data_IF_386975273375
#
_entry.id   IF_386975273375
#
_cell.length_a   1.000
_cell.length_b   1.000
_cell.length_c   1.000
_cell.angle_alpha   90.00
_cell.angle_beta   90.00
_cell.angle_gamma   90.00
#
_symmetry.space_group_name_H-M   'P 1'
#
loop_
_entity.id
_entity.type
_entity.pdbx_description
1 polymer ?
#
# COMPACT_ATOMS: atom_id res chain seq x y z
N UNK A 1 3.77 18.85 53.37
CA UNK A 1 4.67 19.30 52.18
C UNK A 1 5.15 17.81 51.24
N UNK A 2 6.06 16.99 52.39
CA UNK A 2 6.47 15.95 51.39
C UNK A 2 5.30 14.84 50.94
N UNK A 3 4.10 14.64 51.57
CA UNK A 3 3.11 13.91 50.63
C UNK A 3 2.22 14.12 49.43
N UNK A 4 2.90 15.90 49.51
CA UNK A 4 2.08 16.38 48.46
C UNK A 4 3.28 16.18 47.10
N UNK A 5 4.53 15.85 47.24
CA UNK A 5 5.08 15.99 45.94
C UNK A 5 4.97 14.16 45.71
N UNK A 6 4.52 13.40 46.80
CA UNK A 6 4.71 11.91 45.96
C UNK A 6 3.67 11.83 45.24
N UNK A 7 2.57 12.27 45.58
CA UNK A 7 1.26 12.63 44.76
C UNK A 7 1.33 12.80 43.34
N UNK A 8 2.10 13.71 43.23
CA UNK A 8 2.38 14.44 41.67
C UNK A 8 3.26 13.48 41.14
N UNK A 9 4.58 12.93 42.31
CA UNK A 9 5.20 11.75 41.52
C UNK A 9 4.48 10.62 41.01
N UNK A 10 3.45 9.92 41.89
CA UNK A 10 2.91 8.93 41.13
C UNK A 10 1.94 9.23 39.98
N UNK A 11 1.29 10.54 39.88
CA UNK A 11 0.30 10.85 38.70
C UNK A 11 1.25 11.04 37.46
N UNK A 12 2.95 11.81 37.62
CA UNK A 12 3.44 11.72 36.73
C UNK A 12 4.08 10.44 36.14
N UNK A 13 3.78 9.35 36.59
CA UNK A 13 4.69 8.00 36.37
C UNK A 13 3.40 7.32 36.02
N UNK A 14 1.73 7.22 36.17
CA UNK A 14 0.83 6.63 35.74
C UNK A 14 1.10 7.58 34.41
N UNK A 15 1.14 8.96 34.31
CA UNK A 15 1.08 9.55 32.68
C UNK A 15 1.66 9.09 32.04
N UNK A 16 3.19 9.02 32.33
CA UNK A 16 4.40 8.50 31.54
C UNK A 16 3.92 6.81 31.18
N UNK A 17 3.52 5.90 31.67
CA UNK A 17 3.24 4.74 32.02
C UNK A 17 1.87 4.89 30.49
N UNK A 18 0.90 5.37 30.30
CA UNK A 18 -0.22 5.61 29.50
C UNK A 18 0.50 5.92 28.27
N UNK A 19 1.49 6.87 28.15
CA UNK A 19 2.08 7.29 26.96
C UNK A 19 2.92 6.17 26.51
N UNK A 20 3.29 4.99 27.04
CA UNK A 20 4.24 3.77 26.49
C UNK A 20 3.20 2.37 26.11
N UNK A 21 1.96 2.41 26.75
CA UNK A 21 1.01 1.70 26.19
C UNK A 21 0.51 1.78 25.12
N UNK A 22 0.69 3.31 24.55
CA UNK A 22 -0.11 4.09 23.17
C UNK A 22 1.00 3.31 21.73
N UNK A 23 2.15 2.65 22.04
CA UNK A 23 2.82 2.40 20.98
C UNK A 23 1.65 1.79 20.14
N UNK A 24 1.56 2.49 18.53
CA UNK A 24 1.06 1.32 17.72
C UNK A 24 1.85 0.49 17.37
N UNK A 25 0.81 -0.89 17.37
CA UNK A 25 2.40 -2.08 16.78
C UNK A 25 2.45 -1.71 15.71
N UNK A 26 3.88 -1.28 15.19
CA UNK A 26 4.51 -0.98 13.76
C UNK A 26 4.49 -2.36 13.41
N UNK A 27 3.80 -3.24 12.79
CA UNK A 27 4.03 -4.14 11.94
C UNK A 27 2.97 -5.21 11.50
N UNK A 28 1.95 -4.83 12.60
CA UNK A 28 0.00 -5.50 11.92
C UNK A 28 -0.09 -4.75 10.82
N UNK A 29 0.43 -4.41 9.94
CA UNK A 29 -0.01 -3.91 8.66
C UNK A 29 -0.87 -5.80 8.38
N UNK A 30 -1.96 -5.46 7.57
CA UNK A 30 -2.68 -6.55 6.87
C UNK A 30 -1.79 -6.46 5.52
N UNK A 31 -0.57 -6.59 5.51
CA UNK A 31 0.27 -6.16 4.18
C UNK A 31 -0.50 -6.98 3.50
N UNK A 32 -1.66 -6.68 2.62
CA UNK A 32 -1.98 -6.71 1.55
C UNK A 32 -1.28 -7.26 0.45
N UNK A 33 -1.24 -8.32 -0.48
CA UNK A 33 -0.80 -9.18 -1.25
C UNK A 33 -0.22 -8.78 -2.02
N UNK A 34 1.21 -8.23 -2.24
CA UNK A 34 1.48 -7.37 -4.10
C UNK A 34 2.36 -8.29 -4.89
N UNK A 35 2.20 -7.92 -6.15
CA UNK A 35 1.93 -8.84 -6.98
C UNK A 35 3.10 -8.14 -8.01
N UNK A 36 3.86 -8.25 -8.71
CA UNK A 36 4.54 -7.87 -9.40
C UNK A 36 4.13 -8.32 -10.82
N UNK A 37 3.78 -7.33 -11.73
CA UNK A 37 3.49 -7.32 -13.46
C UNK A 37 4.58 -7.38 -14.26
N UNK A 38 4.89 -8.41 -15.06
CA UNK A 38 6.34 -8.06 -15.67
C UNK A 38 5.90 -8.28 -17.21
N UNK A 39 5.49 -6.75 -17.61
CA UNK A 39 4.27 -6.92 -19.22
C UNK A 39 4.44 -5.04 -19.61
N UNK A 40 3.69 -4.66 -20.12
CA UNK A 40 3.59 -3.27 -21.09
C UNK A 40 3.70 -1.98 -20.04
N UNK A 41 3.29 -2.51 -19.00
CA UNK A 41 3.21 -1.27 -17.73
C UNK A 41 1.33 -1.98 -17.34
N UNK A 42 0.73 -0.90 -17.13
CA UNK A 42 -0.35 -0.80 -15.99
C UNK A 42 -0.76 0.99 -15.91
N UNK A 43 -1.73 0.52 -16.95
CA UNK A 43 -2.43 1.98 -16.92
C UNK A 43 -3.16 2.22 -15.32
N UNK A 44 -2.88 3.28 -15.32
CA UNK A 44 -3.44 4.08 -13.57
C UNK A 44 -4.77 4.77 -13.79
N UNK A 45 -5.33 4.86 -14.86
CA UNK A 45 -6.56 4.95 -15.70
C UNK A 45 -7.23 4.06 -15.01
N UNK A 46 -7.44 3.06 -16.00
CA UNK A 46 -7.93 1.35 -15.96
C UNK A 46 -8.11 0.94 -14.48
N UNK A 47 -7.09 0.86 -13.55
CA UNK A 47 -6.91 0.36 -12.08
C UNK A 47 -7.08 1.56 -10.93
N UNK A 48 -7.63 0.96 -9.74
CA UNK A 48 -7.72 1.91 -8.75
C UNK A 48 -6.48 2.04 -7.87
N UNK A 49 -6.37 3.43 -7.70
CA UNK A 49 -4.81 3.61 -6.94
C UNK A 49 -4.74 2.88 -5.87
N UNK A 50 -6.14 2.74 -4.84
CA UNK A 50 -5.75 1.56 -3.98
C UNK A 50 -5.04 0.65 -4.29
N UNK A 51 -5.28 0.07 -5.65
CA UNK A 51 -4.52 -1.38 -6.27
C UNK A 51 -3.71 -0.81 -6.58
N UNK A 52 -2.93 0.26 -7.29
CA UNK A 52 -1.66 0.29 -7.49
C UNK A 52 -0.54 0.01 -6.59
N UNK A 53 0.50 -0.34 -7.05
CA UNK A 53 1.92 0.20 -6.34
C UNK A 53 2.98 0.51 -7.27
N UNK A 54 3.64 1.35 -6.76
CA UNK A 54 5.10 1.82 -7.66
C UNK A 54 5.66 0.95 -7.98
N UNK A 55 6.16 0.89 -9.62
CA UNK A 55 6.47 0.52 -10.11
C UNK A 55 7.91 0.38 -10.83
N UNK A 56 8.93 -0.27 -11.62
CA UNK A 56 9.82 0.26 -12.50
C UNK A 56 10.11 0.08 -13.77
N UNK A 57 10.22 0.93 -15.42
CA UNK A 57 9.78 0.61 -16.39
C UNK A 57 11.67 0.20 -16.93
N UNK A 58 11.81 -1.03 -17.06
CA UNK A 58 13.26 -1.41 -17.58
C UNK A 58 13.34 -1.45 -18.91
N UNK A 59 13.19 -0.88 -19.59
CA UNK A 59 12.93 -0.02 -21.26
C UNK A 59 13.65 1.08 -21.46
N UNK A 60 13.01 2.09 -20.60
CA UNK A 60 13.40 3.45 -20.30
C UNK A 60 12.89 3.84 -18.78
N UNK A 61 14.55 4.13 -17.93
CA UNK A 61 14.17 4.20 -16.90
C UNK A 61 13.62 5.54 -16.08
N UNK A 62 13.98 6.64 -17.12
CA UNK A 62 13.09 7.67 -16.67
C UNK A 62 11.82 7.67 -16.96
N UNK A 63 11.31 6.81 -17.76
CA UNK A 63 9.67 6.93 -17.98
C UNK A 63 8.79 6.16 -17.25
N UNK A 64 7.49 6.56 -16.85
CA UNK A 64 6.23 5.72 -16.15
C UNK A 64 6.37 4.09 -16.61
N UNK A 65 5.68 3.64 -15.87
CA UNK A 65 4.97 2.66 -16.11
C UNK A 65 3.52 2.22 -17.13
N UNK A 66 2.86 3.54 -17.15
CA UNK A 66 1.86 3.74 -18.01
C UNK A 66 1.84 2.67 -19.25
N UNK A 67 0.76 1.87 -19.65
CA UNK A 67 0.59 1.16 -20.77
C UNK A 67 0.23 1.43 -21.79
N UNK A 68 0.63 1.74 -23.04
CA UNK A 68 0.38 2.09 -24.36
C UNK A 68 -0.30 0.80 -24.58
N UNK A 69 0.00 0.06 -24.75
CA UNK A 69 -0.84 -1.37 -25.54
C UNK A 69 -1.45 -2.53 -24.96
N UNK A 70 -2.04 -1.94 -23.71
CA UNK A 70 -3.17 -2.50 -23.07
C UNK A 70 -3.05 -3.85 -22.55
N UNK A 71 -2.00 -5.08 -23.14
CA UNK A 71 -1.66 -6.18 -22.24
C UNK A 71 -1.27 -6.06 -21.51
N UNK A 72 -0.96 -5.23 -20.30
CA UNK A 72 -0.11 -4.94 -18.80
C UNK A 72 -1.66 -5.06 -18.06
N UNK A 73 -2.43 -3.87 -18.66
CA UNK A 73 -3.48 -3.16 -18.17
C UNK A 73 -4.63 -4.25 -18.07
N UNK A 74 -4.93 -5.05 -19.00
CA UNK A 74 -5.81 -6.13 -18.70
C UNK A 74 -5.19 -7.99 -18.13
N UNK A 75 -4.26 -7.51 -18.07
CA UNK A 75 -3.40 -8.45 -16.97
C UNK A 75 -3.91 -8.21 -15.29
N UNK A 76 -3.40 -7.00 -15.42
CA UNK A 76 -3.60 -6.11 -13.96
C UNK A 76 -5.48 -6.28 -13.25
N UNK A 77 -6.33 -6.12 -14.58
CA UNK A 77 -7.99 -6.04 -14.49
C UNK A 77 -8.12 -7.35 -13.94
N UNK A 78 -7.57 -8.37 -14.51
CA UNK A 78 -7.99 -9.73 -13.99
C UNK A 78 -7.77 -10.46 -12.58
N UNK A 79 -6.27 -9.58 -11.60
CA UNK A 79 -6.12 -9.50 -11.00
C UNK A 79 -7.25 -9.18 -10.05
N UNK A 80 -7.21 -7.82 -9.73
CA UNK A 80 -7.31 -6.55 -9.02
C UNK A 80 -8.90 -6.22 -9.00
N UNK A 81 -9.22 -5.94 -10.60
CA UNK A 81 -10.46 -5.92 -11.22
C UNK A 81 -10.30 -5.10 -11.84
N UNK A 82 -11.95 -4.20 -12.67
CA UNK A 82 -11.25 -2.85 -12.82
C UNK A 82 -12.96 -2.33 -13.25
N UNK A 83 -13.07 -1.28 -12.38
CA UNK A 83 -14.49 -0.91 -12.29
C UNK A 83 -14.68 0.12 -13.86
N UNK A 84 -14.06 0.39 -14.33
CA UNK A 84 -14.09 0.63 -15.99
C UNK A 84 -14.71 -0.22 -16.44
N UNK A 85 -13.83 -1.31 -16.67
CA UNK A 85 -14.51 -2.18 -17.96
C UNK A 85 -15.65 -3.57 -16.86
N UNK A 86 -16.04 -3.00 -15.36
CA UNK A 86 -17.03 -4.13 -15.47
C UNK A 86 -16.44 -5.45 -15.10
N UNK A 87 -15.35 -5.68 -14.66
CA UNK A 87 -14.59 -6.94 -14.39
C UNK A 87 -14.07 -6.82 -13.05
N UNK A 88 -14.45 -7.77 -12.31
CA UNK A 88 -14.17 -8.36 -10.60
C UNK A 88 -13.17 -9.31 -10.81
N UNK A 89 -11.16 -8.86 -10.06
CA UNK A 89 -10.93 -9.11 -9.88
C UNK A 89 -10.53 -11.00 -9.54
N UNK A 90 -9.86 -11.66 -9.54
CA UNK A 90 -9.45 -12.69 -8.68
C UNK A 90 -9.10 -12.40 -7.08
N UNK A 91 -8.31 -11.37 -6.85
CA UNK A 91 -7.72 -11.00 -6.20
C UNK A 91 -7.36 -9.63 -5.66
N UNK A 92 -9.18 -8.82 -5.32
CA UNK A 92 -9.72 -7.53 -5.34
C UNK A 92 -8.81 -6.66 -4.85
N UNK A 93 -8.59 -7.61 -3.10
CA UNK A 93 -8.26 -6.74 -1.75
C UNK A 93 -6.36 -6.42 -1.83
N UNK A 94 -5.85 -7.02 -2.79
CA UNK A 94 -4.67 -7.13 -3.62
C UNK A 94 -4.11 -5.92 -4.31
N UNK A 95 -2.64 -5.94 -3.69
CA UNK A 95 -1.91 -4.68 -5.18
C UNK A 95 -1.21 -4.77 -6.20
N UNK A 96 -1.31 -4.46 -7.42
CA UNK A 96 -0.40 -4.79 -8.57
C UNK A 96 1.05 -3.24 -8.52
N UNK A 97 1.93 -4.25 -9.30
CA UNK A 97 2.77 -3.27 -9.46
C UNK A 97 3.14 -3.51 -10.74
N UNK A 98 3.84 -2.73 -11.43
CA UNK A 98 4.34 -2.40 -13.15
C UNK A 98 5.47 -3.02 -13.22
N UNK A 99 6.65 -3.68 -13.62
CA UNK A 99 7.93 -3.91 -14.50
C UNK A 99 7.54 -3.49 -15.77
N UNK A 100 7.62 -2.52 -16.42
CA UNK A 100 7.88 -2.36 -17.23
C UNK A 100 8.68 -2.76 -18.84
N UNK A 101 7.89 -3.93 -19.56
CA UNK A 101 8.93 -4.31 -20.64
C UNK A 101 8.65 -3.99 -22.14
N UNK A 102 8.11 -2.90 -22.20
CA UNK A 102 8.16 -2.07 -23.55
C UNK A 102 7.64 -0.53 -23.61
#
# INVERSE_FOLDING_TARGET
MKRFGTFALFIFIILSFTVSLTNPAYGITEDKIRIAIIDTGISSVAISADNLKEGHNYILPNNSTEDDIDHGTAVAGIIVGSEKAGIEGIMPNSRVGAAGLL
#
